data_IF_578977824789
#
_entry.id   IF_578977824789
#
_cell.length_a   1.000
_cell.length_b   1.000
_cell.length_c   1.000
_cell.angle_alpha   90.00
_cell.angle_beta   90.00
_cell.angle_gamma   90.00
#
_symmetry.space_group_name_H-M   'P 1'
#
loop_
_entity.id
_entity.type
_entity.pdbx_description
1 polymer ?
#
# COMPACT_ATOMS: atom_id res chain seq x y z
N UNK A 1 5.00 6.01 10.10
CA UNK A 1 5.23 4.54 8.88
C UNK A 1 4.50 4.15 8.42
N UNK A 2 4.56 4.01 7.05
CA UNK A 2 3.72 3.69 6.18
C UNK A 2 3.68 2.84 5.53
N UNK A 3 2.21 2.39 5.86
CA UNK A 3 2.08 0.45 5.11
C UNK A 3 0.94 0.61 4.00
N UNK A 4 0.41 -0.77 3.67
CA UNK A 4 -0.28 -1.09 2.49
C UNK A 4 -1.30 -0.29 2.27
N UNK A 5 -2.30 0.06 3.23
CA UNK A 5 -3.60 1.07 3.19
C UNK A 5 -3.27 2.15 2.78
N UNK A 6 -2.34 2.69 3.51
CA UNK A 6 -1.62 4.14 3.20
C UNK A 6 -1.43 4.69 1.69
N UNK A 7 -0.47 3.09 0.83
CA UNK A 7 0.16 3.17 -0.34
C UNK A 7 -0.99 2.94 -0.89
N UNK A 8 -1.88 2.42 -1.34
CA UNK A 8 -3.22 2.03 -1.88
C UNK A 8 -4.08 3.64 -2.19
N UNK A 9 -4.20 4.19 -0.83
CA UNK A 9 -5.06 5.31 -0.98
C UNK A 9 -4.38 6.41 -1.78
N UNK A 10 -2.70 6.40 -1.56
CA UNK A 10 -2.05 7.48 -2.31
C UNK A 10 -2.29 7.15 -4.02
N UNK A 11 -1.83 5.68 -3.96
CA UNK A 11 -2.01 5.28 -5.69
C UNK A 11 -3.65 5.76 -6.49
N UNK A 12 -4.97 5.45 -5.22
CA UNK A 12 -5.95 5.65 -5.75
C UNK A 12 -6.19 7.12 -5.92
N UNK A 13 -5.53 8.41 -5.30
CA UNK A 13 -5.45 9.58 -5.21
C UNK A 13 -5.00 9.62 -6.52
N UNK A 14 -3.74 9.14 -7.06
CA UNK A 14 -3.19 9.41 -7.79
C UNK A 14 -3.38 8.98 -9.23
N UNK A 15 -3.97 8.40 -9.22
CA UNK A 15 -4.64 7.30 -10.48
C UNK A 15 -5.37 8.57 -11.34
N UNK A 16 -6.23 9.68 -10.02
CA UNK A 16 -7.24 10.09 -10.58
C UNK A 16 -6.65 11.36 -10.83
N UNK A 17 -5.71 11.82 -10.28
CA UNK A 17 -4.50 13.01 -10.08
C UNK A 17 -3.87 13.39 -11.53
N UNK A 18 -3.16 12.24 -11.34
CA UNK A 18 -1.62 12.37 -12.66
C UNK A 18 -1.36 11.23 -13.72
N UNK A 19 -2.84 10.24 -13.96
CA UNK A 19 -2.29 9.70 -14.98
C UNK A 19 -2.99 10.37 -16.13
N UNK A 20 -2.47 9.58 -17.10
CA UNK A 20 -2.93 10.46 -18.64
C UNK A 20 -2.10 11.91 -18.44
N UNK A 21 -1.28 12.34 -17.48
CA UNK A 21 -0.69 13.77 -17.45
C UNK A 21 0.85 13.43 -17.84
N UNK A 22 2.00 14.21 -18.87
CA UNK A 22 3.53 14.15 -19.19
C UNK A 22 3.39 15.79 -18.01
N UNK A 23 5.21 15.15 -17.68
CA UNK A 23 5.19 16.29 -15.88
C UNK A 23 6.65 16.50 -16.76
N UNK A 24 7.42 17.70 -16.25
CA UNK A 24 8.19 18.11 -16.06
C UNK A 24 9.40 17.62 -14.75
N UNK A 25 9.94 16.76 -14.89
CA UNK A 25 10.55 15.66 -13.67
C UNK A 25 12.16 16.49 -13.55
N UNK A 26 12.29 16.64 -12.28
CA UNK A 26 13.85 17.29 -11.84
C UNK A 26 13.77 15.73 -10.19
N UNK A 27 15.17 15.87 -10.03
CA UNK A 27 15.59 15.51 -8.98
C UNK A 27 16.36 16.29 -7.97
N UNK A 28 15.54 16.96 -6.77
CA UNK A 28 16.31 18.36 -6.27
C UNK A 28 17.28 18.65 -5.34
N UNK A 29 17.38 16.63 -4.90
CA UNK A 29 18.25 16.35 -4.10
C UNK A 29 19.12 15.29 -4.64
N UNK A 30 19.52 15.48 -5.98
CA UNK A 30 20.01 14.63 -7.19
C UNK A 30 20.22 13.53 -6.97
N UNK A 31 19.53 12.54 -5.86
CA UNK A 31 19.63 10.98 -5.17
C UNK A 31 18.61 10.08 -6.50
N UNK A 32 17.82 10.50 -7.15
CA UNK A 32 17.23 10.17 -8.52
C UNK A 32 17.21 11.01 -9.79
N UNK A 33 18.61 11.48 -10.16
CA UNK A 33 18.84 11.88 -11.46
C UNK A 33 18.12 11.66 -13.04
N UNK A 34 19.00 10.41 -13.07
CA UNK A 34 18.84 9.60 -13.84
C UNK A 34 17.57 9.39 -13.98
N UNK A 35 16.74 8.42 -13.00
CA UNK A 35 15.33 7.85 -13.17
C UNK A 35 14.55 9.51 -13.82
N UNK A 36 14.74 10.53 -13.14
CA UNK A 36 14.09 11.49 -13.27
C UNK A 36 14.09 12.39 -14.78
N UNK A 37 15.35 12.01 -15.34
CA UNK A 37 15.11 12.79 -16.79
C UNK A 37 14.41 11.60 -17.59
N UNK A 38 14.62 10.09 -17.54
CA UNK A 38 14.18 8.66 -18.18
C UNK A 38 12.27 9.20 -18.41
N UNK A 39 12.08 9.74 -17.06
CA UNK A 39 10.57 9.63 -16.91
C UNK A 39 9.95 11.49 -17.48
N UNK A 40 11.12 12.27 -17.54
CA UNK A 40 10.76 13.64 -18.18
C UNK A 40 9.83 13.47 -19.53
N UNK A 41 8.60 14.46 -19.36
CA UNK A 41 7.57 14.64 -20.58
C UNK A 41 7.12 13.24 -20.79
N UNK A 42 7.35 12.41 -20.76
CA UNK A 42 6.84 11.13 -20.58
C UNK A 42 5.36 11.43 -19.82
N UNK A 43 4.13 10.88 -20.45
CA UNK A 43 2.97 10.79 -20.06
C UNK A 43 2.86 9.63 -19.12
N UNK A 44 2.27 9.88 -17.71
CA UNK A 44 2.07 8.74 -16.59
C UNK A 44 1.09 7.93 -17.05
N UNK A 45 0.89 6.29 -17.62
CA UNK A 45 -0.36 5.67 -17.75
C UNK A 45 -0.48 4.99 -16.77
N UNK A 46 0.32 4.17 -16.08
CA UNK A 46 -0.50 3.73 -14.81
C UNK A 46 0.27 3.55 -13.73
N UNK A 47 -0.46 2.86 -12.56
CA UNK A 47 0.04 3.02 -11.38
C UNK A 47 -0.63 1.77 -10.85
N UNK A 48 0.51 0.71 -10.21
CA UNK A 48 0.54 0.08 -9.59
C UNK A 48 0.56 -0.18 -8.33
N UNK A 49 -0.04 -0.77 -7.49
CA UNK A 49 0.35 -1.13 -5.84
C UNK A 49 0.23 -2.03 -5.47
N UNK A 50 1.65 -2.68 -4.58
CA UNK A 50 1.46 -4.22 -4.38
C UNK A 50 2.36 -3.95 -3.00
N UNK A 51 1.23 -3.84 -1.61
CA UNK A 51 2.01 -3.58 -0.32
C UNK A 51 2.40 -2.34 0.00
N UNK A 52 3.26 -2.23 0.17
CA UNK A 52 4.37 -1.50 0.66
C UNK A 52 5.15 -0.82 -0.47
N UNK A 53 4.67 -1.54 -2.07
CA UNK A 53 5.24 -0.93 -2.58
C UNK A 53 4.70 -0.04 -3.95
N UNK A 54 5.26 1.48 -4.40
CA UNK A 54 4.36 1.51 -5.89
C UNK A 54 5.11 2.00 -7.06
N UNK A 55 4.55 0.80 -8.00
CA UNK A 55 4.99 1.66 -9.61
C UNK A 55 4.43 2.12 -10.17
N UNK A 56 5.14 3.41 -10.86
CA UNK A 56 4.11 4.72 -11.61
C UNK A 56 5.17 4.05 -12.92
N UNK A 57 4.24 4.02 -14.04
CA UNK A 57 4.55 3.63 -15.69
C UNK A 57 4.29 4.40 -16.42
N UNK A 58 5.62 5.54 -16.75
CA UNK A 58 5.92 6.55 -17.85
C UNK A 58 6.23 5.59 -19.11
N UNK A 59 5.63 6.63 -20.45
CA UNK A 59 5.95 6.18 -21.86
C UNK A 59 4.94 4.79 -21.51
N UNK A 60 4.89 4.61 -23.16
CA UNK A 60 4.20 3.29 -23.74
C UNK A 60 2.43 3.99 -23.93
N UNK A 61 2.13 3.08 -24.50
CA UNK A 61 0.27 3.62 -24.72
C UNK A 61 -0.67 3.58 -23.93
N UNK A 62 -1.25 4.55 -23.34
CA UNK A 62 -2.74 4.63 -22.11
C UNK A 62 -3.08 3.18 -22.63
N UNK A 63 -3.64 1.91 -22.31
CA UNK A 63 -4.37 1.27 -22.04
C UNK A 63 -5.58 1.84 -22.44
N UNK A 64 -6.26 2.27 -23.53
CA UNK A 64 -7.77 2.50 -23.49
C UNK A 64 -8.87 1.99 -23.15
N UNK A 65 -8.94 1.17 -22.19
CA UNK A 65 -9.73 0.84 -21.03
C UNK A 65 -10.26 1.20 -19.83
N UNK A 66 -10.75 2.28 -19.98
CA UNK A 66 -11.67 3.00 -18.68
C UNK A 66 -12.78 4.40 -19.26
N UNK A 67 -12.96 4.36 -20.48
CA UNK A 67 -14.02 4.95 -20.80
C UNK A 67 -14.98 5.20 -21.21
N UNK A 68 -15.18 3.68 -21.44
CA UNK A 68 -16.80 3.13 -21.86
C UNK A 68 -17.36 2.00 -20.77
N UNK A 69 -17.44 2.51 -19.42
CA UNK A 69 -18.55 2.31 -18.32
C UNK A 69 -19.26 3.41 -18.02
N UNK A 70 -20.16 4.17 -19.04
CA UNK A 70 -21.43 4.62 -18.20
C UNK A 70 -22.49 3.60 -17.62
N UNK A 71 -22.96 3.61 -16.62
CA UNK A 71 -23.83 2.91 -15.92
C UNK A 71 -25.03 3.03 -16.96
N UNK A 72 -25.34 1.39 -17.54
CA UNK A 72 -26.92 0.92 -17.77
C UNK A 72 -27.74 1.80 -17.00
N UNK A 73 -28.12 2.72 -16.97
CA UNK A 73 -29.82 2.76 -16.30
C UNK A 73 -30.62 2.11 -16.36
N UNK A 74 -31.12 1.16 -14.86
CA UNK A 74 -31.76 0.09 -15.16
C UNK A 74 -32.89 0.57 -15.47
N UNK A 75 -33.43 -0.11 -16.47
CA UNK A 75 -34.77 -0.23 -17.37
C UNK A 75 -35.69 -0.47 -16.01
N UNK A 76 -36.43 0.95 -15.71
CA UNK A 76 -37.77 0.29 -14.87
C UNK A 76 -38.59 -0.35 -15.51
N UNK A 77 -38.57 -1.77 -14.86
CA UNK A 77 -39.58 -3.34 -15.52
C UNK A 77 -41.13 -2.92 -14.95
N UNK A 78 -41.91 -2.49 -15.32
CA UNK A 78 -42.98 -2.21 -14.71
C UNK A 78 -43.64 -3.16 -13.62
N UNK A 79 -44.79 -2.81 -12.73
CA UNK A 79 -45.02 -2.98 -11.51
C UNK A 79 -45.81 -4.78 -11.79
N UNK A 80 -46.15 -5.02 -10.63
CA UNK A 80 -47.08 -6.28 -11.02
C UNK A 80 -48.01 -6.40 -10.18
N UNK A 81 -48.70 -5.19 -11.17
CA UNK A 81 -50.48 -5.35 -10.00
C UNK A 81 -50.98 -6.17 -11.36
N UNK A 82 -50.63 -7.26 -11.20
CA UNK A 82 -51.88 -8.52 -12.16
C UNK A 82 -51.14 -9.82 -11.65
N UNK A 83 -51.39 -10.61 -10.76
CA UNK A 83 -51.45 -11.95 -10.09
C UNK A 83 -50.59 -12.46 -8.95
N UNK A 84 -51.67 -12.39 -7.96
CA UNK A 84 -51.86 -13.15 -6.97
C UNK A 84 -53.04 -13.18 -6.27
N UNK A 85 -54.43 -13.42 -7.51
CA UNK A 85 -55.56 -14.17 -6.59
C UNK A 85 -55.34 -15.31 -6.81
N UNK A 86 -55.10 -16.47 -5.58
CA UNK A 86 -55.25 -17.98 -5.69
C UNK A 86 -54.50 -18.22 -4.56
N UNK A 87 -55.02 -18.70 -3.52
CA UNK A 87 -54.90 -19.66 -3.20
C UNK A 87 -54.20 -19.21 -1.15
N UNK A 88 -55.03 -18.85 -0.32
CA UNK A 88 -55.10 -19.07 1.06
C UNK A 88 -55.17 -20.94 1.45
N UNK A 89 -54.75 -20.91 2.48
CA UNK A 89 -54.59 -22.02 2.87
C UNK A 89 -52.98 -23.32 3.10
N UNK A 90 -52.59 -23.60 4.30
CA UNK A 90 -53.14 -24.25 5.39
C UNK A 90 -51.91 -23.48 6.89
N UNK A 91 -52.53 -23.76 8.10
CA UNK A 91 -52.11 -23.45 8.88
C UNK A 91 -51.42 -24.88 9.46
N UNK A 92 -50.20 -24.64 10.86
CA UNK A 92 -49.60 -24.32 11.50
C UNK A 92 -48.81 -25.22 12.34
N UNK A 93 -47.78 -24.39 13.34
CA UNK A 93 -47.16 -25.10 15.09
C UNK A 93 -46.51 -26.17 14.73
N UNK A 94 -45.73 -26.59 15.20
CA UNK A 94 -45.30 -26.35 16.66
C UNK A 94 -43.84 -25.76 17.46
N UNK A 95 -43.63 -25.36 18.25
CA UNK A 95 -42.19 -25.02 19.22
C UNK A 95 -42.13 -26.14 19.84
N UNK A 96 -40.89 -26.11 20.29
CA UNK A 96 -40.19 -27.03 21.60
C UNK A 96 -38.14 -26.61 21.23
N UNK A 97 -37.90 -25.79 22.38
CA UNK A 97 -36.55 -26.46 22.97
C UNK A 97 -37.02 -27.44 24.40
N UNK A 98 -36.77 -28.25 24.97
CA UNK A 98 -34.97 -27.86 25.84
C UNK A 98 -34.01 -28.80 26.15
N UNK A 99 -33.12 -28.28 26.87
CA UNK A 99 -32.30 -28.74 27.53
C UNK A 99 -30.65 -29.78 27.45
N UNK A 100 -29.90 -29.17 28.33
CA UNK A 100 -28.42 -29.86 29.01
C UNK A 100 -28.62 -30.34 30.64
N UNK A 101 -28.17 -31.11 30.91
CA UNK A 101 -27.24 -30.83 31.84
C UNK A 101 -25.66 -32.33 31.91
N UNK A 102 -25.00 -31.27 32.47
CA UNK A 102 -23.96 -32.32 33.97
C UNK A 102 -22.36 -33.28 32.94
N UNK A 103 -21.96 -32.97 33.91
CA UNK A 103 -21.18 -32.25 34.71
C UNK A 103 -19.48 -32.84 34.82
N UNK A 104 -18.38 -32.41 35.54
CA UNK A 104 -16.84 -32.15 35.87
C UNK A 104 -16.17 -33.17 36.62
N UNK A 105 -14.97 -33.07 35.93
CA UNK A 105 -13.73 -32.91 37.44
C UNK A 105 -12.50 -32.36 36.39
N UNK A 106 -12.05 -31.60 37.15
CA UNK A 106 -10.61 -31.25 38.20
C UNK A 106 -9.38 -32.20 37.74
N UNK A 107 -8.36 -31.90 37.93
CA UNK A 107 -7.76 -30.71 38.96
C UNK A 107 -6.08 -30.10 38.55
N UNK A 108 -5.80 -29.16 38.27
CA UNK A 108 -4.26 -28.58 39.08
C UNK A 108 -3.40 -29.09 39.00
N UNK A 109 -2.26 -27.35 38.97
CA UNK A 109 -1.49 -27.99 39.64
C UNK A 109 -0.40 -26.20 39.10
N UNK A 110 -0.15 -25.16 39.90
CA UNK A 110 0.52 -24.35 39.92
C UNK A 110 1.87 -24.58 39.82
N UNK A 111 2.90 -23.92 39.12
CA UNK A 111 4.12 -23.30 39.88
C UNK A 111 4.45 -21.44 39.24
N UNK A 112 4.89 -21.04 39.80
CA UNK A 112 5.50 -19.74 39.94
C UNK A 112 6.86 -19.76 39.30
N UNK A 113 7.19 -18.66 38.93
CA UNK A 113 8.72 -18.28 39.45
C UNK A 113 9.33 -17.09 37.73
N UNK A 114 9.79 -15.69 38.57
CA UNK A 114 10.09 -14.82 37.96
C UNK A 114 11.28 -14.55 39.13
N UNK A 115 12.42 -14.20 39.21
CA UNK A 115 12.78 -12.72 38.72
C UNK A 115 14.03 -12.50 37.88
N UNK A 116 14.13 -11.44 37.16
CA UNK A 116 14.87 -10.30 37.62
C UNK A 116 16.36 -10.32 36.77
N UNK A 117 16.74 -9.28 36.05
CA UNK A 117 17.81 -8.42 35.61
C UNK A 117 18.99 -9.06 35.41
N UNK A 118 19.55 -8.76 34.56
CA UNK A 118 21.14 -7.75 34.34
C UNK A 118 21.44 -6.95 33.08
N UNK A 119 22.11 -5.29 33.18
CA UNK A 119 22.21 -4.78 32.69
C UNK A 119 24.33 -4.80 32.97
N UNK A 120 25.21 -4.64 31.97
CA UNK A 120 26.24 -4.26 31.87
C UNK A 120 26.31 -4.23 30.25
N UNK A 121 26.79 -3.07 29.53
CA UNK A 121 27.90 -1.78 29.93
C UNK A 121 29.34 -2.46 29.14
N UNK A 122 29.82 -1.20 28.68
CA UNK A 122 31.25 -0.76 27.99
C UNK A 122 31.87 -2.06 27.13
N UNK A 123 32.35 -0.82 25.75
CA UNK A 123 33.25 -0.26 25.60
C UNK A 123 33.49 0.51 24.07
N UNK A 124 34.00 1.29 24.26
CA UNK A 124 34.72 2.14 23.10
C UNK A 124 35.77 1.61 22.54
N UNK A 125 36.14 2.06 21.06
CA UNK A 125 37.45 1.94 20.45
C UNK A 125 37.64 3.38 19.54
N UNK A 126 38.58 4.09 19.60
CA UNK A 126 39.25 5.01 18.81
C UNK A 126 39.96 4.84 17.79
N UNK A 127 39.78 5.64 16.42
CA UNK A 127 40.93 5.69 15.67
C UNK A 127 40.44 5.75 14.07
N UNK A 128 41.15 7.27 13.43
CA UNK A 128 41.27 8.21 13.29
C UNK A 128 42.00 7.44 12.11
N UNK A 129 42.13 9.29 10.93
CA UNK A 129 42.94 9.58 9.95
C UNK A 129 41.67 9.08 9.00
N UNK A 130 42.14 9.90 7.65
CA UNK A 130 42.03 11.80 7.90
C UNK A 130 42.41 11.28 6.18
N UNK A 131 42.16 12.75 5.95
CA UNK A 131 42.66 13.59 4.69
C UNK A 131 41.68 14.41 3.52
N UNK A 132 41.77 15.25 3.20
CA UNK A 132 41.16 16.20 2.57
C UNK A 132 41.73 16.28 1.07
N UNK A 133 40.43 16.88 0.14
CA UNK A 133 41.17 17.41 -1.32
C UNK A 133 39.49 17.92 -1.78
N UNK A 134 39.67 19.23 -2.03
CA UNK A 134 39.21 20.80 -2.78
C UNK A 134 38.83 20.19 -3.90
N UNK A 135 38.37 21.15 -4.89
CA UNK A 135 38.08 21.40 -6.25
C UNK A 135 36.91 21.48 -6.88
N UNK A 136 36.29 21.77 -7.05
CA UNK A 136 35.87 23.36 -8.06
C UNK A 136 34.52 23.20 -8.85
N UNK A 137 34.31 24.65 -8.33
CA UNK A 137 33.04 25.10 -9.23
C UNK A 137 33.43 25.15 -10.62
N UNK A 138 32.08 25.28 -11.48
CA UNK A 138 32.20 25.63 -13.04
C UNK A 138 30.73 25.45 -13.09
N UNK A 139 29.64 27.25 -13.39
CA UNK A 139 28.90 27.71 -13.90
C UNK A 139 28.95 27.24 -15.47
N UNK A 140 27.88 27.40 -16.34
CA UNK A 140 27.25 27.39 -17.24
C UNK A 140 25.83 27.40 -17.86
N UNK A 141 25.37 28.73 -18.04
CA UNK A 141 24.23 29.21 -18.56
C UNK A 141 23.70 28.21 -19.69
N UNK A 142 22.74 28.33 -19.82
CA UNK A 142 21.69 28.05 -21.63
C UNK A 142 20.46 27.84 -21.65
N UNK A 143 20.25 28.96 -22.63
CA UNK A 143 18.71 29.39 -22.83
C UNK A 143 17.62 28.47 -23.02
N UNK A 144 16.33 28.64 -22.86
CA UNK A 144 14.66 28.04 -23.22
C UNK A 144 15.19 28.34 -24.98
N UNK A 145 14.56 27.40 -25.51
CA UNK A 145 13.52 27.18 -26.23
C UNK A 145 12.55 26.53 -26.81
N UNK A 146 11.49 26.39 -26.66
CA UNK A 146 10.24 25.93 -26.35
C UNK A 146 10.02 25.39 -28.02
N UNK A 147 9.76 24.07 -28.26
CA UNK A 147 9.02 23.58 -29.72
C UNK A 147 8.06 22.64 -29.26
N UNK A 148 6.88 22.41 -29.67
CA UNK A 148 5.27 21.84 -29.20
C UNK A 148 5.37 20.73 -29.80
N UNK A 149 4.68 19.80 -29.52
CA UNK A 149 3.58 18.70 -30.25
C UNK A 149 4.16 18.17 -31.36
N UNK A 150 4.72 16.79 -31.10
CA UNK A 150 4.00 15.56 -32.14
C UNK A 150 4.91 14.29 -30.60
N UNK A 151 3.58 13.35 -30.41
CA UNK A 151 3.86 12.38 -29.68
C UNK A 151 4.09 11.56 -30.55
N UNK A 152 5.19 10.75 -29.96
CA UNK A 152 5.82 9.38 -30.82
C UNK A 152 5.30 8.39 -30.49
N UNK A 153 4.58 7.90 -31.39
CA UNK A 153 3.10 6.15 -30.97
C UNK A 153 5.01 5.10 -30.67
N UNK A 154 4.23 4.64 -29.53
CA UNK A 154 5.09 3.19 -28.98
C UNK A 154 6.72 3.44 -28.65
N UNK A 155 6.64 4.73 -27.57
CA UNK A 155 7.71 5.25 -26.44
C UNK A 155 7.85 3.46 -25.41
N UNK A 156 9.28 3.59 -25.36
CA UNK A 156 9.71 3.09 -24.34
C UNK A 156 9.30 3.85 -22.80
N UNK A 157 8.48 2.12 -22.56
CA UNK A 157 7.98 2.51 -20.71
C UNK A 157 9.31 2.29 -19.50
N UNK A 158 9.07 3.05 -18.93
CA UNK A 158 9.78 3.53 -17.68
C UNK A 158 8.97 2.96 -16.66
N UNK A 159 9.30 2.23 -15.57
CA UNK A 159 8.62 2.13 -14.49
C UNK A 159 9.24 2.66 -13.18
N UNK A 160 8.88 3.69 -12.21
CA UNK A 160 9.57 4.34 -10.89
C UNK A 160 9.06 3.35 -9.96
N UNK A 161 9.44 2.48 -9.61
CA UNK A 161 9.39 2.28 -8.26
C UNK A 161 9.88 3.26 -7.18
N UNK A 162 8.58 3.24 -5.80
CA UNK A 162 8.36 3.71 -4.95
C UNK A 162 8.33 3.29 -3.76
N UNK A 163 9.28 2.86 -2.18
CA UNK A 163 9.06 2.56 -1.12
C UNK A 163 9.18 3.44 -0.18
N UNK A 164 8.31 3.87 0.26
CA UNK A 164 8.51 5.43 1.96
C UNK A 164 9.23 5.13 2.67
N UNK A 165 9.28 3.70 2.93
CA UNK A 165 9.55 3.68 4.47
C UNK A 165 8.58 4.36 5.53
N UNK A 166 9.48 4.68 6.75
CA UNK A 166 8.73 5.02 7.82
C UNK A 166 8.25 6.47 7.86
N UNK A 167 8.86 7.82 6.68
CA UNK A 167 8.22 8.74 7.17
C UNK A 167 8.22 9.50 5.05
N UNK A 168 8.19 8.39 4.20
CA UNK A 168 8.14 9.31 3.43
C UNK A 168 6.56 9.79 2.71
N UNK A 169 6.35 10.56 1.98
CA UNK A 169 5.40 10.96 1.38
C UNK A 169 5.63 11.70 -0.34
N UNK A 170 5.11 11.35 -0.93
CA UNK A 170 4.10 11.71 -1.83
C UNK A 170 2.91 12.89 -2.38
N UNK A 171 3.63 13.80 -1.89
CA UNK A 171 2.39 14.99 -1.77
C UNK A 171 1.98 15.83 -3.48
N UNK A 172 0.89 16.23 -3.75
CA UNK A 172 0.65 17.05 -5.03
C UNK A 172 -0.39 18.19 -4.08
N UNK A 173 0.14 19.54 -4.67
CA UNK A 173 0.11 20.58 -4.70
C UNK A 173 -0.45 21.81 -5.80
N UNK A 174 -1.18 22.57 -5.17
CA UNK A 174 -1.54 23.35 -6.85
C UNK A 174 -0.63 24.12 -7.08
N UNK A 175 0.02 25.22 -7.93
CA UNK A 175 0.88 26.26 -7.92
C UNK A 175 0.57 27.65 -7.70
N UNK A 176 2.11 28.21 -7.04
CA UNK A 176 3.47 27.39 -6.93
C UNK A 176 3.81 26.51 -6.25
N UNK A 177 2.58 25.93 -5.14
CA UNK A 177 3.73 24.88 -4.21
C UNK A 177 4.28 25.24 -3.33
N UNK A 178 4.83 24.56 -2.37
CA UNK A 178 6.41 24.84 -1.37
C UNK A 178 7.58 24.11 -1.73
N UNK A 179 8.19 25.07 -1.78
CA UNK A 179 9.76 24.88 -2.59
C UNK A 179 10.46 23.31 -2.08
N UNK A 180 10.82 22.57 -2.75
CA UNK A 180 11.34 21.17 -2.38
C UNK A 180 12.56 21.34 -1.42
N UNK A 181 11.89 20.22 -0.32
CA UNK A 181 13.28 20.81 0.60
C UNK A 181 14.56 19.22 0.58
N UNK A 182 15.17 18.93 0.98
CA UNK A 182 16.40 18.82 1.05
C UNK A 182 16.61 16.64 0.95
N UNK A 183 14.93 16.32 1.33
CA UNK A 183 14.67 15.19 1.76
C UNK A 183 13.43 15.02 0.20
N UNK A 184 13.45 16.30 -0.68
CA UNK A 184 12.67 15.72 -2.02
C UNK A 184 13.44 15.18 -2.96
N UNK A 185 13.53 13.77 -3.20
CA UNK A 185 14.48 12.80 -4.46
C UNK A 185 13.44 13.05 -6.24
N UNK A 186 12.08 13.35 -6.03
CA UNK A 186 11.35 13.79 -7.21
C UNK A 186 10.85 15.27 -7.06
N UNK A 187 10.88 15.90 -8.01
CA UNK A 187 9.59 16.70 -8.74
C UNK A 187 8.77 16.91 -9.55
N UNK A 188 7.99 16.99 -9.57
CA UNK A 188 6.90 16.23 -11.13
C UNK A 188 5.98 17.73 -10.98
N UNK A 189 6.13 18.65 -12.16
CA UNK A 189 5.95 20.14 -12.41
C UNK A 189 4.30 19.41 -13.48
N UNK A 190 3.62 20.46 -13.81
CA UNK A 190 2.37 20.44 -15.02
C UNK A 190 1.81 21.82 -14.94
N UNK A 191 2.72 22.56 -15.61
CA UNK A 191 2.18 24.01 -15.87
C UNK A 191 0.39 23.90 -15.80
N UNK A 192 0.51 23.33 -17.27
CA UNK A 192 -0.98 23.28 -17.75
C UNK A 192 -2.15 23.34 -16.79
N UNK A 193 -2.13 22.43 -15.80
CA UNK A 193 -3.01 21.47 -14.98
C UNK A 193 -2.90 22.42 -13.54
N UNK A 194 -1.48 23.74 -13.60
CA UNK A 194 -1.45 24.34 -12.14
C UNK A 194 -1.02 23.12 -11.23
N UNK A 195 -0.15 22.23 -11.53
CA UNK A 195 0.09 21.13 -10.45
C UNK A 195 1.60 20.29 -10.42
N UNK A 196 2.10 20.49 -9.04
CA UNK A 196 3.67 20.32 -8.59
C UNK A 196 3.23 19.19 -7.64
N UNK A 197 4.16 18.25 -8.16
CA UNK A 197 4.23 16.98 -6.78
C UNK A 197 5.49 16.80 -6.06
N UNK A 198 5.67 17.15 -4.40
CA UNK A 198 6.86 16.28 -4.06
C UNK A 198 7.35 14.68 -3.66
N UNK A 199 7.95 13.78 -4.22
CA UNK A 199 8.45 12.89 -3.37
C UNK A 199 9.25 12.74 -2.17
N UNK A 200 9.12 12.05 -1.39
CA UNK A 200 10.65 12.01 -0.22
C UNK A 200 10.10 10.61 0.22
N UNK A 201 10.82 9.60 0.13
CA UNK A 201 11.13 8.59 0.15
C UNK A 201 12.64 7.55 0.86
N UNK A 202 11.97 6.48 1.72
CA UNK A 202 13.31 5.48 1.90
C UNK A 202 13.76 5.27 0.00
N UNK A 203 13.44 4.57 -1.09
CA UNK A 203 13.54 4.20 -2.04
C UNK A 203 12.48 4.63 -3.21
N UNK A 204 13.23 5.44 -3.98
CA UNK A 204 12.83 5.21 -5.97
C UNK A 204 13.97 5.10 -6.77
N UNK A 205 13.58 4.28 -7.35
CA UNK A 205 14.29 3.15 -8.28
C UNK A 205 13.44 3.36 -9.36
N UNK A 206 14.66 3.16 -10.66
CA UNK A 206 13.39 2.59 -12.14
C UNK A 206 14.18 1.80 -12.71
N UNK A 207 13.61 1.35 -13.70
CA UNK A 207 13.41 0.12 -14.93
C UNK A 207 13.10 0.13 -15.45
N UNK A 208 12.96 -0.66 -16.37
CA UNK A 208 11.56 -1.14 -17.75
C UNK A 208 10.54 -2.07 -16.86
N UNK A 209 9.89 -2.59 -17.97
CA UNK A 209 8.90 -3.65 -17.38
C UNK A 209 9.11 -4.79 -16.65
N UNK A 210 10.76 -5.50 -17.31
CA UNK A 210 10.88 -6.19 -16.69
C UNK A 210 11.36 -6.27 -14.93
N UNK A 211 11.68 -5.00 -14.76
CA UNK A 211 11.84 -4.65 -13.52
C UNK A 211 10.94 -4.50 -11.88
N UNK A 212 9.55 -4.07 -12.84
CA UNK A 212 8.58 -4.58 -12.17
C UNK A 212 7.63 -6.19 -11.95
N UNK A 213 7.89 -6.99 -12.92
CA UNK A 213 7.51 -8.34 -12.81
C UNK A 213 8.46 -8.37 -12.19
N UNK A 214 9.97 -8.74 -12.10
CA UNK A 214 10.88 -9.25 -10.86
C UNK A 214 10.33 -8.87 -9.18
N UNK A 215 10.77 -7.51 -9.41
CA UNK A 215 9.97 -6.91 -7.53
C UNK A 215 8.51 -7.33 -7.34
N UNK A 216 7.50 -7.50 -8.43
CA UNK A 216 6.31 -7.89 -7.91
C UNK A 216 6.14 -9.66 -7.11
N UNK A 217 6.90 -10.13 -8.27
CA UNK A 217 7.11 -11.80 -7.90
C UNK A 217 7.71 -11.65 -6.84
N UNK A 218 8.66 -11.11 -5.97
CA UNK A 218 8.87 -11.06 -4.63
C UNK A 218 8.47 -10.77 -3.54
N UNK A 219 7.13 -10.35 -3.87
CA UNK A 219 6.31 -9.66 -2.85
C UNK A 219 5.00 -11.27 -2.62
N UNK A 220 4.74 -10.86 -1.35
CA UNK A 220 3.64 -12.19 -0.71
C UNK A 220 2.24 -11.29 -1.48
N UNK A 221 1.19 -12.25 -0.94
CA UNK A 221 -0.43 -11.63 -1.32
C UNK A 221 -0.63 -10.43 -0.77
N UNK A 222 -1.25 -9.47 -1.19
CA UNK A 222 -2.08 -8.28 -0.88
C UNK A 222 -3.07 -8.22 -0.66
N UNK A 223 -3.63 -8.57 0.63
CA UNK A 223 -4.95 -8.73 0.79
C UNK A 223 -5.75 -7.31 0.17
N UNK A 224 -5.45 -6.04 -0.11
CA UNK A 224 -6.30 -5.49 -1.00
C UNK A 224 -6.44 -5.36 -2.73
N UNK A 225 -5.49 -5.94 -3.16
CA UNK A 225 -5.79 -6.22 -4.16
C UNK A 225 -6.80 -7.41 -4.66
N UNK A 226 -7.69 -7.36 -6.05
CA UNK A 226 -7.93 -8.10 -6.40
C UNK A 226 -7.77 -9.27 -6.72
N UNK A 227 -6.58 -9.95 -7.10
CA UNK A 227 -6.10 -10.90 -7.43
C UNK A 227 -5.21 -11.80 -6.04
N UNK A 228 -5.79 -11.03 -5.24
CA UNK A 228 -5.14 -11.71 -3.96
C UNK A 228 -5.68 -13.17 -3.50
N UNK A 229 -5.18 -14.08 -3.09
CA UNK A 229 -5.48 -15.51 -3.21
C UNK A 229 -5.04 -15.80 -1.60
N UNK A 230 -5.91 -15.93 -0.83
CA UNK A 230 -6.32 -15.87 0.82
C UNK A 230 -5.75 -17.69 1.39
N UNK A 231 -6.20 -18.57 -0.36
CA UNK A 231 -5.66 -19.70 0.34
C UNK A 231 -4.40 -20.34 0.04
N UNK A 232 -3.41 -19.52 -0.73
CA UNK A 232 -2.12 -19.55 -0.88
C UNK A 232 -1.57 -18.95 0.14
N UNK A 233 -2.40 -18.42 0.93
CA UNK A 233 -1.61 -17.62 2.25
C UNK A 233 -2.11 -18.88 3.30
N UNK A 234 -3.25 -18.85 3.28
CA UNK A 234 -3.56 -20.34 4.22
C UNK A 234 -2.36 -21.49 4.32
N UNK A 235 -2.47 -22.02 2.83
CA UNK A 235 -1.14 -23.06 3.10
C UNK A 235 0.37 -22.76 3.33
N UNK A 236 0.86 -22.03 3.67
CA UNK A 236 1.81 -21.23 4.04
C UNK A 236 1.47 -21.06 5.61
N UNK A 237 0.50 -20.24 5.87
CA UNK A 237 0.73 -20.02 7.71
C UNK A 237 0.43 -21.67 8.15
N UNK A 238 -0.33 -22.61 7.85
CA UNK A 238 -0.33 -23.98 8.44
C UNK A 238 1.31 -24.63 8.52
N UNK A 239 2.25 -24.48 7.61
CA UNK A 239 3.68 -24.99 7.18
C UNK A 239 4.29 -23.95 8.15
N UNK A 240 3.84 -23.58 8.34
CA UNK A 240 4.84 -22.06 9.43
C UNK A 240 4.81 -22.25 10.77
N UNK A 241 6.16 -22.55 11.43
CA UNK A 241 6.91 -22.33 12.65
C UNK A 241 6.93 -21.21 13.83
N UNK A 242 6.99 -19.84 12.94
CA UNK A 242 6.91 -18.77 13.08
C UNK A 242 5.36 -18.93 14.01
N UNK A 243 5.31 -17.30 14.82
CA UNK A 243 4.60 -16.86 15.31
C UNK A 243 2.98 -16.25 14.33
N UNK A 244 1.94 -16.21 14.25
CA UNK A 244 0.70 -15.25 13.66
C UNK A 244 1.41 -14.11 13.58
N UNK A 245 1.71 -13.38 14.26
CA UNK A 245 2.41 -12.22 14.45
C UNK A 245 3.29 -12.13 13.46
N UNK A 246 4.43 -12.65 13.42
CA UNK A 246 5.48 -12.56 12.49
C UNK A 246 5.30 -13.06 10.94
N UNK A 247 4.36 -13.92 11.19
CA UNK A 247 3.44 -14.37 9.75
C UNK A 247 3.22 -13.02 9.14
N UNK A 248 2.35 -11.86 9.53
CA UNK A 248 1.82 -11.23 9.43
C UNK A 248 2.64 -10.18 9.07
N UNK A 249 4.28 -9.82 9.28
CA UNK A 249 5.07 -9.08 9.13
C UNK A 249 5.96 -9.67 7.71
N UNK A 250 5.68 -11.00 7.23
CA UNK A 250 6.45 -11.35 6.32
C UNK A 250 5.98 -10.90 4.83
N UNK A 251 6.78 -9.79 4.88
CA UNK A 251 6.22 -9.18 3.24
C UNK A 251 6.51 -10.65 2.03
N UNK A 252 6.72 -11.25 2.32
CA UNK A 252 7.23 -12.53 1.59
C UNK A 252 6.14 -13.58 0.98
N UNK A 253 5.07 -13.17 2.39
CA UNK A 253 3.88 -14.01 2.33
C UNK A 253 2.50 -13.18 3.16
N UNK A 254 2.82 -11.76 3.12
CA UNK A 254 1.89 -11.27 2.70
C UNK A 254 2.41 -9.43 2.96
N UNK A 255 1.95 -8.83 1.64
CA UNK A 255 2.65 -7.62 1.23
C UNK A 255 1.91 -6.49 2.07
N UNK A 256 2.57 -5.25 2.37
CA UNK A 256 1.83 -4.49 2.67
C UNK A 256 1.18 -4.18 4.53
N UNK A 257 1.17 -5.33 5.06
CA UNK A 257 0.94 -5.08 6.72
C UNK A 257 1.99 -5.12 7.76
N UNK A 258 1.93 -3.76 8.57
CA UNK A 258 2.96 -3.45 8.90
C UNK A 258 2.29 -3.61 10.50
N UNK A 259 3.47 -2.81 11.33
CA UNK A 259 3.82 -3.14 12.78
C UNK A 259 2.32 -2.89 13.65
N UNK A 260 1.47 -1.62 12.81
CA UNK A 260 0.30 -1.06 13.61
C UNK A 260 -0.77 -2.00 13.26
N UNK A 261 -0.89 -1.77 11.28
CA UNK A 261 -2.31 -2.49 11.50
C UNK A 261 -2.31 -3.89 11.37
N UNK A 262 -0.92 -4.94 11.79
CA UNK A 262 -0.99 -5.83 12.33
C UNK A 262 -1.47 -6.60 13.84
N UNK A 263 -1.10 -5.11 14.30
CA UNK A 263 -2.05 -5.20 15.81
C UNK A 263 -2.76 -5.09 15.72
N UNK A 264 -3.47 -3.71 15.13
CA UNK A 264 -5.44 -4.22 14.60
C UNK A 264 -5.95 -4.85 14.14
N UNK A 265 -5.09 -5.83 13.31
CA UNK A 265 -5.70 -7.15 12.43
C UNK A 265 -6.00 -8.17 13.77
N UNK A 266 -5.26 -8.65 14.80
CA UNK A 266 -4.92 -9.49 15.40
C UNK A 266 -5.82 -9.17 16.71
N UNK A 267 -5.70 -8.04 17.43
CA UNK A 267 -6.60 -7.51 18.06
C UNK A 267 -8.35 -7.69 17.74
N UNK A 268 -8.49 -7.20 16.33
CA UNK A 268 -10.23 -7.56 15.71
C UNK A 268 -10.68 -8.76 15.38
N UNK A 269 -9.70 -9.52 15.33
CA UNK A 269 -9.89 -11.19 14.43
C UNK A 269 -9.73 -11.82 16.19
N UNK A 270 -9.33 -11.41 17.14
CA UNK A 270 -9.12 -11.99 18.55
C UNK A 270 -8.39 -13.09 19.00
N UNK A 271 -6.99 -12.99 17.98
CA UNK A 271 -6.06 -14.02 17.78
C UNK A 271 -4.65 -13.05 18.64
N UNK A 272 -3.93 -14.20 19.48
CA UNK A 272 -2.82 -13.65 19.92
C UNK A 272 -1.50 -13.85 19.00
N UNK A 273 -0.56 -12.74 19.05
CA UNK A 273 0.36 -12.05 18.26
C UNK A 273 1.55 -13.72 18.27
N UNK A 274 1.46 -14.14 19.34
CA UNK A 274 1.92 -15.42 19.81
C UNK A 274 2.25 -16.66 19.41
N UNK A 275 0.30 -16.71 18.84
CA UNK A 275 0.08 -17.99 18.86
C UNK A 275 1.01 -18.38 17.71
N UNK A 276 1.34 -19.94 17.67
CA UNK A 276 2.20 -20.19 16.64
C UNK A 276 0.99 -20.64 15.29
N UNK A 277 1.70 -20.22 14.29
CA UNK A 277 0.68 -19.94 13.42
C UNK A 277 -0.14 -21.18 12.98
N UNK A 278 0.75 -22.08 12.82
CA UNK A 278 -0.16 -23.98 12.63
C UNK A 278 -0.59 -24.25 13.44
N UNK A 279 -1.15 -24.02 14.44
CA UNK A 279 -1.87 -23.99 15.16
C UNK A 279 -3.19 -22.31 15.21
N UNK A 280 -3.53 -22.00 14.41
CA UNK A 280 -4.52 -21.25 14.08
C UNK A 280 -5.87 -21.48 13.39
N UNK A 281 -6.56 -21.59 13.75
CA UNK A 281 -7.85 -22.45 13.49
C UNK A 281 -8.56 -21.60 11.80
N UNK A 282 -8.90 -22.41 10.88
CA UNK A 282 -9.18 -22.00 9.45
C UNK A 282 -10.31 -20.63 9.51
N UNK A 283 -10.87 -20.55 11.11
CA UNK A 283 -12.22 -19.44 10.94
C UNK A 283 -11.24 -18.49 12.14
N UNK A 284 -10.24 -18.74 12.39
CA UNK A 284 -9.51 -17.31 12.89
C UNK A 284 -8.55 -16.67 11.57
N UNK A 285 -8.38 -17.59 10.92
CA UNK A 285 -7.51 -17.37 9.83
C UNK A 285 -7.96 -16.55 9.10
N UNK A 286 -9.56 -17.05 8.97
CA UNK A 286 -10.84 -16.54 7.60
C UNK A 286 -10.98 -15.19 8.58
N UNK A 287 -10.99 -14.89 9.67
CA UNK A 287 -11.29 -13.50 10.22
C UNK A 287 -10.33 -12.38 10.26
N UNK A 288 -8.81 -13.32 10.38
CA UNK A 288 -7.66 -11.98 10.08
C UNK A 288 -7.85 -11.82 8.68
N UNK A 289 -8.08 -12.61 7.76
CA UNK A 289 -8.30 -12.28 6.47
C UNK A 289 -9.08 -11.38 5.86
N UNK A 290 -10.48 -11.62 6.45
CA UNK A 290 -11.23 -10.57 6.60
C UNK A 290 -10.93 -9.12 7.00
N UNK A 291 -10.43 -9.37 8.16
CA UNK A 291 -10.20 -8.07 8.15
C UNK A 291 -8.82 -7.32 7.99
N UNK A 292 -7.92 -7.68 7.08
CA UNK A 292 -7.25 -7.14 6.34
C UNK A 292 -7.63 -6.60 5.15
N UNK A 293 -8.66 -7.00 4.42
CA UNK A 293 -9.76 -6.60 3.18
C UNK A 293 -10.65 -5.49 3.46
N UNK A 294 -10.58 -5.20 4.79
CA UNK A 294 -11.83 -4.08 5.41
C UNK A 294 -10.78 -3.11 5.51
N UNK A 295 -9.52 -2.91 5.22
CA UNK A 295 -8.85 -1.37 5.41
C UNK A 295 -9.52 -0.88 4.14
N UNK A 296 -9.78 0.62 4.61
CA UNK A 296 -8.97 1.23 5.58
C UNK A 296 -10.25 1.71 7.07
N UNK A 297 -9.54 1.97 8.22
CA UNK A 297 -10.29 2.14 8.83
C UNK A 297 -10.60 3.45 9.07
N UNK A 298 -12.17 3.96 9.33
CA UNK A 298 -12.77 5.31 9.40
C UNK A 298 -12.15 6.27 10.78
N UNK A 299 -11.48 5.45 11.62
CA UNK A 299 -10.77 6.14 12.61
C UNK A 299 -9.38 7.20 12.34
N UNK A 300 -8.86 6.47 11.56
CA UNK A 300 -7.56 6.38 10.29
C UNK A 300 -8.20 7.87 9.60
N UNK A 301 -8.93 8.19 8.98
CA UNK A 301 -9.37 9.37 8.73
C UNK A 301 -9.04 11.13 9.29
N UNK A 302 -9.53 10.81 10.82
CA UNK A 302 -9.18 11.85 11.50
C UNK A 302 -8.24 12.83 12.22
N UNK A 303 -7.19 10.96 12.27
CA UNK A 303 -6.21 11.87 12.58
C UNK A 303 -5.07 11.87 12.11
N UNK A 304 -5.45 11.46 10.38
CA UNK A 304 -3.97 11.75 8.84
C UNK A 304 -4.73 12.99 8.51
N UNK A 305 -5.65 13.50 8.66
CA UNK A 305 -6.21 14.68 7.83
C UNK A 305 -5.58 15.69 8.95
N UNK A 306 -5.73 15.59 9.94
CA UNK A 306 -4.98 16.73 11.18
C UNK A 306 -3.13 16.47 10.87
N UNK A 307 -2.84 15.88 10.56
CA UNK A 307 -1.30 15.33 10.18
C UNK A 307 -0.85 15.84 8.56
N UNK A 308 -1.59 15.75 7.77
CA UNK A 308 -1.57 16.48 5.94
C UNK A 308 -1.58 17.72 6.08
N UNK A 309 -2.98 18.65 6.72
CA UNK A 309 -3.43 19.93 6.64
C UNK A 309 -2.54 20.96 7.38
N UNK A 310 -1.98 20.42 8.48
CA UNK A 310 -0.73 21.49 9.09
C UNK A 310 0.36 20.96 9.63
N UNK A 311 1.29 20.85 8.28
CA UNK A 311 2.83 20.80 8.60
C UNK A 311 2.94 20.97 6.89
#
# INVERSE_FOLDING_TARGET
MVEGHQCHRVAAAHRKLLVGKSFQARSPNGRFKEGAALINAKPLTRIEVHGKNLFYFFGGDVPQQQQQQQPLRPEVVGTPEAAVAAAAAVAATTAATPDAPRRASRAAAAASGSPASAAAAAAKSKGKRGRAAKEDEAEAAGGAAAAAEAGPAGGEVVVMHVHFGMSGAFRTMELPGLPPTDTTRLELLHKGAGLVAHLSAMTVAHGGPAFYVTKAAALGQDPLREDADKEVLWAKVQKSKKSIGLVLMDQTLIAGVGNIYRAEILYKARVHPELPAASVSREQFDRIWWVMKQAPCAPCEAKLSYYMENT
#
